data_IF_149455162548
#
_entry.id   IF_149455162548
#
_cell.length_a   1.000
_cell.length_b   1.000
_cell.length_c   1.000
_cell.angle_alpha   90.00
_cell.angle_beta   90.00
_cell.angle_gamma   90.00
#
_symmetry.space_group_name_H-M   'P 1'
#
loop_
_entity.id
_entity.type
_entity.pdbx_description
1 polymer ?
#
# COMPACT_ATOMS: atom_id res chain seq x y z
N UNK A 1 9.74 -68.15 -7.40
CA UNK A 1 8.92 -67.31 -7.32
C UNK A 1 7.83 -67.53 -6.73
N UNK A 2 7.96 -65.98 -5.80
CA UNK A 2 6.71 -65.74 -4.53
C UNK A 2 6.77 -64.41 -4.45
N UNK A 3 6.22 -63.79 -5.16
CA UNK A 3 6.73 -61.85 -4.62
C UNK A 3 5.47 -61.25 -3.81
N UNK A 4 6.01 -61.04 -2.58
CA UNK A 4 5.28 -60.34 -1.48
C UNK A 4 5.14 -59.07 -1.78
N UNK A 5 3.52 -59.05 -2.42
CA UNK A 5 3.45 -57.39 -2.44
C UNK A 5 3.44 -56.96 -1.02
N UNK A 6 3.83 -55.60 -0.98
CA UNK A 6 3.69 -54.47 0.26
C UNK A 6 2.76 -53.84 -0.16
N UNK A 7 0.85 -53.72 0.67
CA UNK A 7 0.28 -52.60 0.09
C UNK A 7 0.67 -51.51 1.04
N UNK A 8 0.81 -50.55 0.63
CA UNK A 8 1.16 -48.96 1.32
C UNK A 8 -0.40 -48.61 1.03
N UNK A 9 -0.62 -48.54 2.50
CA UNK A 9 -2.16 -48.00 3.49
C UNK A 9 -1.94 -46.84 3.44
N UNK A 10 -1.93 -46.05 2.10
CA UNK A 10 -1.95 -44.26 2.76
C UNK A 10 -3.24 -44.10 2.80
N UNK A 11 -3.03 -43.28 4.39
CA UNK A 11 -4.25 -42.92 5.23
C UNK A 11 -4.51 -41.27 4.91
N UNK A 12 -5.13 -41.13 3.94
CA UNK A 12 -5.78 -39.26 3.96
C UNK A 12 -6.64 -39.10 4.94
N UNK A 13 -5.63 -38.21 5.93
CA UNK A 13 -6.49 -37.78 7.10
C UNK A 13 -6.96 -36.33 6.38
N UNK A 14 -8.26 -36.02 6.15
CA UNK A 14 -8.62 -35.06 5.70
C UNK A 14 -9.45 -34.37 7.04
N UNK A 15 -8.18 -33.44 7.49
CA UNK A 15 -8.29 -32.36 8.61
C UNK A 15 -9.73 -31.34 7.77
N UNK A 16 -10.52 -31.75 8.72
CA UNK A 16 -12.01 -30.80 8.63
C UNK A 16 -11.24 -29.43 10.00
N UNK A 17 -10.81 -28.62 9.21
CA UNK A 17 -10.57 -27.31 9.36
C UNK A 17 -11.75 -26.16 9.39
N UNK A 18 -12.47 -26.27 10.64
CA UNK A 18 -13.48 -25.01 10.49
C UNK A 18 -13.01 -24.17 9.87
N UNK A 19 -13.56 -23.72 8.17
CA UNK A 19 -13.34 -22.80 8.02
C UNK A 19 -14.43 -21.68 8.81
N UNK A 20 -13.98 -20.73 9.33
CA UNK A 20 -14.73 -19.21 9.62
C UNK A 20 -15.39 -18.94 8.58
N UNK A 21 -16.62 -18.93 8.25
CA UNK A 21 -17.60 -18.57 7.61
C UNK A 21 -17.37 -17.15 7.87
N UNK A 22 -16.96 -16.38 7.08
CA UNK A 22 -16.87 -14.87 7.77
C UNK A 22 -18.17 -14.67 7.15
N UNK A 23 -19.56 -13.63 7.72
CA UNK A 23 -20.63 -13.02 7.61
C UNK A 23 -20.38 -12.15 7.16
N UNK A 24 -20.62 -11.54 5.63
CA UNK A 24 -20.45 -10.69 5.05
C UNK A 24 -21.74 -9.71 5.19
N UNK A 25 -22.80 -9.81 5.96
CA UNK A 25 -24.00 -9.47 5.85
C UNK A 25 -24.54 -9.38 4.35
N UNK A 26 -24.22 -10.73 3.64
CA UNK A 26 -24.94 -10.75 2.34
C UNK A 26 -24.02 -10.00 0.90
N UNK A 27 -22.65 -9.33 1.62
CA UNK A 27 -22.13 -8.72 0.68
C UNK A 27 -21.41 -9.49 0.04
N UNK A 28 -20.94 -9.19 -1.46
CA UNK A 28 -20.35 -9.93 -2.60
C UNK A 28 -19.49 -9.11 -3.54
N UNK A 29 -18.62 -9.72 -4.55
CA UNK A 29 -18.16 -8.99 -5.77
C UNK A 29 -19.30 -9.03 -6.49
N UNK A 30 -20.41 -9.93 -6.37
CA UNK A 30 -21.59 -10.37 -6.92
C UNK A 30 -22.75 -9.30 -6.94
N UNK A 31 -22.84 -8.28 -5.76
CA UNK A 31 -23.65 -7.54 -5.24
C UNK A 31 -23.43 -6.48 -6.16
N UNK A 32 -22.86 -6.28 -7.19
CA UNK A 32 -22.25 -5.23 -7.63
C UNK A 32 -22.09 -5.60 -9.10
N UNK A 33 -22.06 -4.31 -10.09
CA UNK A 33 -22.16 -4.76 -11.27
C UNK A 33 -20.56 -4.93 -11.92
N UNK A 34 -20.53 -6.07 -12.87
CA UNK A 34 -19.32 -6.47 -13.45
C UNK A 34 -18.63 -5.40 -13.98
N UNK A 35 -16.99 -6.07 -13.40
CA UNK A 35 -15.83 -5.19 -13.57
C UNK A 35 -16.20 -4.02 -12.31
N UNK A 36 -16.99 -4.02 -11.69
CA UNK A 36 -16.83 -2.81 -10.50
C UNK A 36 -15.42 -3.09 -9.66
N UNK A 37 -15.04 -1.68 -9.66
CA UNK A 37 -13.50 -1.70 -8.64
C UNK A 37 -13.61 -1.14 -7.25
N UNK A 38 -13.04 -1.89 -6.90
CA UNK A 38 -13.11 -1.77 -4.49
C UNK A 38 -11.66 -0.94 -4.53
N UNK A 39 -11.35 -0.23 -4.01
CA UNK A 39 -9.80 0.46 -4.30
C UNK A 39 -9.36 0.96 -2.56
N UNK A 40 -8.61 1.02 -2.08
CA UNK A 40 -8.33 1.96 -0.88
C UNK A 40 -7.69 3.50 -1.46
N UNK A 41 -7.75 4.32 -0.72
CA UNK A 41 -6.84 5.96 -1.08
C UNK A 41 -6.25 6.77 0.15
N UNK A 42 -4.93 6.86 -0.36
CA UNK A 42 -4.18 7.67 0.71
C UNK A 42 -4.03 9.38 0.00
N UNK A 43 -2.73 9.92 1.07
CA UNK A 43 -2.51 11.26 0.40
C UNK A 43 -0.64 11.48 0.58
N UNK A 44 -0.33 11.97 -0.14
CA UNK A 44 1.23 11.82 0.05
C UNK A 44 2.18 12.12 0.99
N UNK A 45 1.30 13.56 1.59
CA UNK A 45 1.83 14.16 3.25
C UNK A 45 1.42 13.23 4.49
N UNK A 46 0.48 11.91 4.20
CA UNK A 46 -0.45 11.68 5.46
C UNK A 46 0.70 10.27 5.68
N UNK A 47 1.50 9.40 4.21
CA UNK A 47 1.63 8.15 4.64
C UNK A 47 3.68 8.21 3.71
N UNK A 48 3.93 8.95 3.18
CA UNK A 48 5.11 9.13 2.77
C UNK A 48 6.37 9.31 3.50
N UNK A 49 6.19 10.18 4.41
CA UNK A 49 7.44 10.20 5.49
C UNK A 49 8.56 11.11 4.36
N UNK A 50 9.79 11.09 4.84
CA UNK A 50 11.18 12.14 4.27
C UNK A 50 10.52 13.44 3.67
N UNK A 51 9.76 14.08 4.84
CA UNK A 51 9.17 15.82 4.31
C UNK A 51 10.56 16.20 4.36
N UNK A 52 11.60 16.39 5.15
CA UNK A 52 13.00 16.92 4.92
C UNK A 52 13.94 16.45 3.56
N UNK A 53 13.82 15.02 3.30
CA UNK A 53 15.04 14.68 2.29
C UNK A 53 14.56 14.49 1.18
N UNK A 54 15.74 13.42 0.45
CA UNK A 54 15.27 13.18 -0.87
C UNK A 54 15.11 14.38 -1.95
N UNK A 55 15.73 15.22 -1.88
CA UNK A 55 15.51 16.69 -2.75
C UNK A 55 13.56 17.53 -2.65
N UNK A 56 13.19 16.84 -1.34
CA UNK A 56 11.57 17.38 -1.30
C UNK A 56 11.67 18.81 -0.72
N UNK A 57 11.05 19.84 -1.14
CA UNK A 57 11.30 20.98 -0.73
C UNK A 57 9.34 21.14 0.41
N UNK A 58 10.34 22.30 1.21
CA UNK A 58 8.60 22.30 2.55
C UNK A 58 7.49 22.59 1.61
N UNK A 59 6.44 22.06 2.08
CA UNK A 59 5.26 22.23 1.90
C UNK A 59 4.30 23.34 2.49
N UNK A 60 3.57 24.25 2.64
CA UNK A 60 2.65 24.74 3.91
C UNK A 60 2.22 23.69 4.88
N UNK A 61 2.05 22.56 4.71
CA UNK A 61 1.99 21.66 5.97
C UNK A 61 2.90 21.47 6.83
N UNK A 62 4.01 21.71 6.37
CA UNK A 62 5.60 21.43 7.34
C UNK A 62 5.44 22.63 7.55
N UNK A 63 5.13 23.84 7.18
CA UNK A 63 5.29 24.71 7.93
C UNK A 63 4.36 24.97 9.38
N UNK A 64 2.44 24.49 8.75
CA UNK A 64 1.75 24.68 9.79
C UNK A 64 2.01 23.57 11.10
N UNK A 65 2.23 22.60 10.89
CA UNK A 65 2.95 21.46 11.76
C UNK A 65 3.88 22.14 12.78
N UNK A 66 4.54 22.76 12.22
CA UNK A 66 5.91 22.93 13.29
C UNK A 66 5.44 23.96 14.46
N UNK A 67 4.09 24.91 14.37
CA UNK A 67 3.72 25.99 15.03
C UNK A 67 2.85 25.46 16.53
N UNK A 68 3.87 25.44 18.01
CA UNK A 68 3.17 24.46 18.75
C UNK A 68 1.48 24.65 19.16
N UNK A 69 0.72 23.49 19.50
CA UNK A 69 -0.29 23.34 19.40
C UNK A 69 -1.17 23.24 18.47
N UNK A 70 -1.37 23.41 16.96
CA UNK A 70 -1.83 23.20 15.56
C UNK A 70 -2.39 21.75 15.51
N UNK A 71 -1.14 20.53 16.23
CA UNK A 71 -1.70 18.99 15.92
C UNK A 71 -1.46 18.39 17.23
N UNK A 72 -1.71 17.56 17.65
CA UNK A 72 -1.68 16.80 18.91
C UNK A 72 -0.81 16.92 19.38
N UNK A 73 0.08 16.52 20.54
CA UNK A 73 1.18 15.88 21.11
C UNK A 73 2.39 16.93 20.36
N UNK A 74 2.13 17.74 18.95
CA UNK A 74 2.70 18.17 18.13
C UNK A 74 3.64 17.34 17.28
N UNK A 75 2.76 16.28 17.10
CA UNK A 75 3.22 15.32 16.36
C UNK A 75 3.41 15.97 14.64
N UNK A 76 4.09 15.58 13.72
CA UNK A 76 4.76 15.47 12.72
C UNK A 76 4.38 14.55 11.56
N UNK A 77 4.89 15.13 10.52
CA UNK A 77 4.57 13.64 9.34
C UNK A 77 6.02 13.98 8.53
N UNK A 78 7.34 14.05 9.39
CA UNK A 78 8.79 13.97 9.45
C UNK A 78 9.10 12.19 8.35
N UNK A 79 8.23 11.39 9.30
CA UNK A 79 8.23 9.97 9.19
C UNK A 79 7.00 9.16 8.58
N UNK A 80 5.76 9.51 9.17
CA UNK A 80 4.27 9.43 8.88
C UNK A 80 4.25 7.66 9.06
N UNK A 81 3.77 6.82 8.10
CA UNK A 81 4.07 5.62 8.51
C UNK A 81 5.27 5.31 7.24
N UNK A 82 6.05 5.87 6.48
CA UNK A 82 7.52 5.83 5.96
C UNK A 82 6.75 4.86 4.77
N UNK A 83 5.90 5.02 3.95
CA UNK A 83 5.71 4.37 2.74
C UNK A 83 6.86 4.63 1.50
N UNK A 84 7.23 5.80 1.92
CA UNK A 84 8.37 6.37 1.18
C UNK A 84 9.58 5.24 0.64
N UNK A 85 9.60 4.39 1.78
CA UNK A 85 10.22 3.05 1.70
C UNK A 85 9.98 1.86 2.18
N UNK A 86 8.42 1.78 1.98
CA UNK A 86 8.05 0.54 2.65
C UNK A 86 6.65 0.38 1.74
N UNK A 87 6.68 1.21 0.44
CA UNK A 87 5.59 0.64 -0.58
C UNK A 87 5.27 -0.21 -1.22
N UNK A 88 6.59 -1.18 -1.05
CA UNK A 88 6.32 -2.52 -1.59
C UNK A 88 5.28 -3.45 -0.50
N UNK A 89 5.56 -3.57 0.89
CA UNK A 89 4.97 -3.95 1.70
C UNK A 89 3.15 -3.51 1.88
N UNK A 90 2.86 -2.14 1.45
CA UNK A 90 1.87 -1.71 1.09
C UNK A 90 1.14 -2.35 0.37
N UNK A 91 2.09 -2.44 -0.93
CA UNK A 91 1.19 -2.98 -2.40
C UNK A 91 0.77 -4.39 -2.15
N UNK A 92 2.31 -4.63 -1.59
CA UNK A 92 1.61 -6.39 -1.59
C UNK A 92 0.29 -6.83 -0.78
N UNK A 93 0.06 -5.83 0.23
CA UNK A 93 -0.90 -6.01 1.53
C UNK A 93 -2.46 -5.64 0.33
N UNK A 94 -1.79 -4.43 -0.23
CA UNK A 94 -3.76 -4.54 -1.47
C UNK A 94 -3.87 -5.36 -2.27
N UNK A 95 -2.49 -6.19 -2.77
CA UNK A 95 -3.02 -7.49 -3.60
C UNK A 95 -3.67 -8.55 -3.10
N UNK A 96 -3.09 -8.57 -1.17
CA UNK A 96 -3.19 -9.39 -0.31
C UNK A 96 -5.08 -9.65 0.34
N UNK A 97 -5.03 -8.75 0.14
CA UNK A 97 -6.53 -8.07 0.30
C UNK A 97 -7.39 -8.04 -0.82
N UNK A 98 -7.37 -8.99 -1.67
CA UNK A 98 -7.80 -8.45 -3.04
C UNK A 98 -8.51 -7.30 -3.49
N UNK A 99 -7.88 -5.79 -3.12
CA UNK A 99 -8.31 -4.50 -3.91
C UNK A 99 -8.41 -4.71 -5.65
N UNK A 100 -8.68 -3.87 -6.06
CA UNK A 100 -8.16 -3.55 -7.62
C UNK A 100 -7.63 -2.49 -8.01
N UNK A 101 -7.41 -1.75 -7.31
CA UNK A 101 -7.13 -0.44 -7.81
C UNK A 101 -6.48 0.44 -6.45
N UNK A 102 -5.33 1.14 -6.22
CA UNK A 102 -4.81 2.35 -5.52
C UNK A 102 -5.17 3.45 -5.59
N UNK A 103 -5.80 4.34 -4.99
CA UNK A 103 -5.41 5.93 -5.35
C UNK A 103 -4.80 6.69 -4.51
N UNK A 104 -3.75 7.32 -4.84
CA UNK A 104 -2.49 8.60 -4.16
C UNK A 104 -2.36 9.65 -4.52
N UNK A 105 -1.91 10.41 -4.10
CA UNK A 105 -1.71 11.60 -3.98
C UNK A 105 0.09 11.63 -5.22
N UNK A 106 0.39 12.50 -5.50
CA UNK A 106 1.45 13.07 -5.75
C UNK A 106 2.20 14.27 -5.00
N UNK A 107 3.41 13.82 -4.18
CA UNK A 107 3.49 15.44 -3.28
C UNK A 107 4.21 16.64 -4.47
N UNK A 108 3.80 17.23 -4.77
CA UNK A 108 4.33 18.25 -5.47
C UNK A 108 5.67 19.10 -5.14
N UNK A 109 5.63 19.76 -3.55
CA UNK A 109 7.04 19.86 -3.46
C UNK A 109 8.22 18.66 -3.55
N UNK A 110 7.62 17.32 -3.83
CA UNK A 110 8.96 16.54 -4.37
C UNK A 110 9.52 16.76 -5.28
N UNK A 111 8.18 16.61 -6.69
CA UNK A 111 8.53 17.04 -7.57
C UNK A 111 9.20 18.45 -8.16
N UNK A 112 8.56 19.31 -7.57
CA UNK A 112 9.31 21.01 -8.02
C UNK A 112 9.44 21.46 -5.98
N UNK A 113 10.30 21.46 -5.97
CA UNK A 113 10.93 22.24 -4.18
C UNK A 113 10.56 23.00 -4.18
N UNK A 114 10.74 24.12 -4.95
CA UNK A 114 10.83 25.70 -5.61
C UNK A 114 9.05 26.11 -5.60
N UNK A 115 8.28 24.93 -5.93
CA UNK A 115 6.49 25.08 -6.64
C UNK A 115 6.84 25.23 -8.55
N UNK A 116 7.71 25.78 -8.67
CA UNK A 116 8.26 25.74 -10.05
C UNK A 116 9.61 25.90 -10.33
N UNK A 117 9.96 25.64 -11.75
CA UNK A 117 11.34 25.51 -12.10
C UNK A 117 11.78 24.09 -12.31
N UNK A 118 12.88 24.09 -11.04
CA UNK A 118 14.37 22.66 -11.31
C UNK A 118 13.05 21.47 -11.24
N UNK A 119 13.26 20.29 -11.69
CA UNK A 119 12.45 18.89 -11.08
C UNK A 119 13.43 18.78 -10.26
N UNK A 120 12.81 17.97 -9.18
CA UNK A 120 13.88 16.62 -8.56
C UNK A 120 13.43 15.71 -8.86
N UNK A 121 14.65 15.02 -10.01
CA UNK A 121 14.75 14.23 -10.41
C UNK A 121 14.46 12.60 -9.16
N UNK A 122 14.80 12.64 -7.94
CA UNK A 122 14.42 11.51 -7.00
C UNK A 122 13.45 11.40 -6.67
N UNK A 123 12.52 12.35 -6.69
CA UNK A 123 11.14 12.89 -6.45
C UNK A 123 10.56 11.61 -7.65
N UNK A 124 10.71 12.12 -8.36
CA UNK A 124 10.22 11.52 -9.85
C UNK A 124 10.80 10.04 -9.53
N UNK A 125 11.63 9.59 -9.67
CA UNK A 125 12.50 8.30 -9.28
C UNK A 125 11.70 7.41 -8.13
N UNK A 126 11.50 8.14 -7.06
CA UNK A 126 10.46 7.55 -6.14
C UNK A 126 8.62 6.97 -6.73
N UNK A 127 8.36 8.16 -7.35
CA UNK A 127 6.74 7.53 -7.90
C UNK A 127 6.89 6.90 -8.97
N UNK A 128 7.88 6.45 -9.77
CA UNK A 128 8.34 5.73 -10.96
C UNK A 128 8.09 4.75 -10.34
N UNK A 129 9.17 3.96 -9.03
CA UNK A 129 9.42 2.88 -8.70
C UNK A 129 8.15 2.64 -7.84
N UNK A 130 7.51 3.10 -7.29
CA UNK A 130 5.74 2.27 -6.59
C UNK A 130 4.80 2.53 -7.55
N UNK A 131 4.48 3.12 -8.96
CA UNK A 131 3.91 3.14 -10.25
C UNK A 131 4.53 1.48 -10.70
N UNK A 132 5.31 1.83 -10.85
CA UNK A 132 5.65 0.16 -11.64
C UNK A 132 5.58 -0.85 -10.72
N UNK A 133 5.75 -0.58 -9.77
CA UNK A 133 5.56 -1.90 -8.38
C UNK A 133 3.91 -2.36 -8.55
N UNK A 134 3.12 -1.29 -8.64
CA UNK A 134 1.58 -1.60 -8.51
C UNK A 134 1.21 -2.42 -9.96
N UNK A 135 1.68 -1.71 -10.88
CA UNK A 135 2.07 -1.76 -12.18
C UNK A 135 1.82 -3.68 -12.35
N UNK A 136 2.78 -3.70 -11.59
CA UNK A 136 3.53 -5.17 -11.21
C UNK A 136 3.20 -6.44 -10.85
N UNK A 137 2.16 -5.76 -9.69
CA UNK A 137 0.88 -6.16 -8.69
C UNK A 137 -0.27 -6.53 -9.42
N UNK A 138 -0.81 -5.68 -10.58
CA UNK A 138 -1.66 -6.09 -11.02
C UNK A 138 -2.58 -4.90 -10.23
N UNK A 139 -2.22 -4.10 -10.09
CA UNK A 139 -3.05 -2.61 -8.81
C UNK A 139 -3.33 -1.18 -9.49
#
# INVERSE_FOLDING_TARGET
MKRMLLCFAFAVIIGIGNVAVMDTGGLSRESFPMGFVFGTSTSAYQVEGMANKGGRGPSIWDVYVKQPGHIANNDTADVADDQYHHYKEDVDLLAKFNFDAYRFSISWSRIFPEGVGKVNWAGVAYYNRMINYLVKKGK
#
